data_IF_125030205378
#
_entry.id   IF_125030205378
#
_cell.length_a   1.000
_cell.length_b   1.000
_cell.length_c   1.000
_cell.angle_alpha   90.00
_cell.angle_beta   90.00
_cell.angle_gamma   90.00
#
_symmetry.space_group_name_H-M   'P 1'
#
loop_
_entity.id
_entity.type
_entity.pdbx_description
1 polymer ?
#
# COMPACT_ATOMS: atom_id res chain seq x y z
N UNK A 1 -1.68 20.47 20.98
CA UNK A 1 -0.77 21.62 20.96
C UNK A 1 -0.82 22.02 19.66
N UNK A 2 -0.31 23.65 19.71
CA UNK A 2 -0.55 24.35 18.54
C UNK A 2 0.69 24.16 17.61
N UNK A 3 0.65 23.47 16.42
CA UNK A 3 1.82 23.56 15.96
C UNK A 3 2.79 24.61 15.49
N UNK A 4 2.60 25.80 15.23
CA UNK A 4 3.15 27.02 14.96
C UNK A 4 3.58 27.23 16.96
N UNK A 5 3.59 27.57 17.37
CA UNK A 5 3.79 28.05 18.85
C UNK A 5 4.02 26.98 19.44
N UNK A 6 3.69 26.26 19.64
CA UNK A 6 3.80 24.72 20.66
C UNK A 6 3.47 24.77 21.92
N UNK A 7 2.52 25.53 21.76
CA UNK A 7 1.49 26.11 22.87
C UNK A 7 0.87 24.95 22.98
N UNK A 8 0.97 24.32 24.99
CA UNK A 8 -0.45 23.36 24.87
C UNK A 8 -1.89 24.09 25.70
N UNK A 9 -3.02 24.14 24.91
CA UNK A 9 -3.80 23.90 25.61
C UNK A 9 -4.97 22.86 26.04
N UNK A 10 -5.46 23.38 27.17
CA UNK A 10 -6.34 22.46 27.96
C UNK A 10 -7.90 22.59 27.72
N UNK A 11 -8.50 21.63 26.93
CA UNK A 11 -9.80 22.12 26.89
C UNK A 11 -10.85 21.07 27.71
N UNK A 12 -11.93 21.51 28.34
CA UNK A 12 -13.23 20.48 28.92
C UNK A 12 -14.24 20.13 27.65
N UNK A 13 -14.39 18.77 27.69
CA UNK A 13 -15.40 18.38 27.30
C UNK A 13 -16.41 17.95 27.94
N UNK A 14 -17.62 17.16 27.39
CA UNK A 14 -18.69 16.08 27.94
C UNK A 14 -18.97 14.82 26.76
N UNK A 15 -18.41 15.06 25.55
CA UNK A 15 -17.77 13.74 24.46
C UNK A 15 -16.66 14.44 23.61
N UNK A 16 -16.09 13.11 23.49
CA UNK A 16 -14.75 13.27 22.91
C UNK A 16 -14.77 12.05 21.85
N UNK A 17 -14.89 12.59 20.46
CA UNK A 17 -14.50 11.60 19.20
C UNK A 17 -13.21 11.32 18.71
N UNK A 18 -13.12 10.15 18.77
CA UNK A 18 -11.47 9.31 18.20
C UNK A 18 -11.89 9.67 16.87
N UNK A 19 -11.32 10.08 16.19
CA UNK A 19 -11.38 9.93 14.46
C UNK A 19 -9.83 9.95 14.09
N UNK A 20 -8.48 9.36 14.56
CA UNK A 20 -7.37 9.43 14.23
C UNK A 20 -7.06 9.01 12.76
N UNK A 21 -8.13 7.60 12.20
CA UNK A 21 -7.77 7.25 10.73
C UNK A 21 -6.16 6.04 11.13
N UNK A 22 -5.96 5.91 9.69
CA UNK A 22 -5.12 4.42 9.75
C UNK A 22 -4.01 5.19 9.00
N UNK A 23 -2.72 4.45 9.08
CA UNK A 23 -1.47 4.68 8.19
C UNK A 23 -0.98 3.49 7.40
N UNK A 24 -0.45 3.99 5.96
CA UNK A 24 -0.11 2.62 5.13
C UNK A 24 0.94 2.28 5.84
N UNK A 25 1.15 0.44 6.05
CA UNK A 25 2.00 -0.01 6.00
C UNK A 25 3.18 0.13 5.31
N UNK A 26 4.26 0.44 6.02
CA UNK A 26 6.02 0.78 5.16
C UNK A 26 6.70 -0.57 5.33
N UNK A 27 7.09 -1.28 4.37
CA UNK A 27 7.89 -2.17 4.29
C UNK A 27 9.32 -1.71 4.32
N UNK A 28 9.64 -2.18 5.73
CA UNK A 28 11.33 -2.38 6.34
C UNK A 28 12.21 -2.98 5.45
N UNK A 29 11.93 -3.21 4.44
CA UNK A 29 12.95 -3.86 3.19
C UNK A 29 14.22 -3.29 2.67
N UNK A 30 15.15 -3.81 2.63
CA UNK A 30 16.19 -3.36 1.50
C UNK A 30 16.11 -2.27 0.76
N UNK A 31 16.17 -1.17 0.05
CA UNK A 31 15.79 0.10 -0.68
C UNK A 31 14.72 0.16 -0.78
N UNK A 32 14.08 -0.28 0.44
CA UNK A 32 12.49 0.76 0.82
C UNK A 32 12.66 2.04 0.57
N UNK A 33 13.73 2.62 0.58
CA UNK A 33 13.77 4.40 1.05
C UNK A 33 14.37 5.06 -0.71
N UNK A 34 14.56 3.92 -2.16
CA UNK A 34 14.82 4.40 -2.82
C UNK A 34 13.79 5.11 -3.65
N UNK A 35 13.83 6.28 -4.89
CA UNK A 35 12.92 6.88 -5.55
C UNK A 35 12.04 6.15 -6.16
N UNK A 36 11.16 6.70 -6.55
CA UNK A 36 9.82 5.60 -7.41
C UNK A 36 9.24 4.45 -6.47
N UNK A 37 9.48 4.47 -5.29
CA UNK A 37 8.60 3.14 -4.48
C UNK A 37 7.80 4.57 -3.29
N UNK A 38 6.03 4.26 -3.37
CA UNK A 38 5.25 4.67 -2.68
C UNK A 38 4.05 3.94 -2.10
N UNK A 39 3.58 4.55 -1.06
CA UNK A 39 2.06 4.37 -0.79
C UNK A 39 1.35 5.00 -1.58
N UNK A 40 -0.02 4.07 -1.38
CA UNK A 40 -0.95 4.92 -1.91
C UNK A 40 -2.11 5.16 -0.79
N UNK A 41 -2.39 6.41 -0.50
CA UNK A 41 -3.33 6.57 1.00
C UNK A 41 -4.21 8.28 0.80
N UNK A 42 -3.37 8.90 -0.26
CA UNK A 42 -3.72 10.07 0.58
C UNK A 42 -3.80 11.13 -1.18
N UNK A 43 -4.69 12.06 -1.34
CA UNK A 43 -4.82 12.07 -3.19
C UNK A 43 -3.48 13.17 -3.60
N UNK A 44 -2.57 13.45 -2.78
CA UNK A 44 -1.31 14.22 -3.25
C UNK A 44 -0.46 12.81 -3.59
N UNK A 45 -0.38 11.81 -3.01
CA UNK A 45 0.20 10.36 -3.35
C UNK A 45 0.03 10.14 -4.83
N UNK A 46 -1.11 10.88 -5.48
CA UNK A 46 -1.81 10.25 -6.77
C UNK A 46 -0.81 11.46 -8.03
N UNK A 47 -0.52 12.54 -7.33
CA UNK A 47 -0.27 13.37 -8.07
C UNK A 47 1.28 13.34 -8.05
N UNK A 48 1.76 12.90 -7.57
CA UNK A 48 3.48 12.61 -7.15
C UNK A 48 3.42 11.47 -8.20
N UNK A 49 2.72 10.19 -7.79
CA UNK A 49 2.95 9.75 -8.60
C UNK A 49 2.78 9.74 -10.47
N UNK A 50 1.91 10.70 -10.73
CA UNK A 50 1.83 10.85 -12.10
C UNK A 50 3.04 12.03 -12.57
N UNK A 51 3.24 12.35 -11.79
CA UNK A 51 4.20 13.56 -11.84
C UNK A 51 5.69 12.62 -12.21
N UNK A 52 5.95 11.75 -11.60
CA UNK A 52 7.27 10.98 -11.86
C UNK A 52 6.71 10.18 -12.93
N UNK A 53 5.94 9.67 -13.26
CA UNK A 53 5.27 8.59 -14.28
C UNK A 53 5.98 9.45 -15.87
N UNK A 54 4.86 10.65 -15.56
CA UNK A 54 5.36 11.50 -16.91
C UNK A 54 7.14 11.75 -17.03
N UNK A 55 7.77 12.31 -15.80
CA UNK A 55 9.19 12.67 -15.69
C UNK A 55 10.02 11.77 -16.30
N UNK A 56 9.93 10.43 -15.89
CA UNK A 56 10.91 8.92 -15.91
C UNK A 56 10.20 8.55 -17.19
N UNK A 57 9.34 8.51 -17.59
CA UNK A 57 8.39 7.90 -18.99
C UNK A 57 8.22 6.19 -18.57
N UNK A 58 7.76 6.25 -17.19
CA UNK A 58 7.65 4.83 -16.92
C UNK A 58 6.36 3.83 -17.41
N UNK A 59 6.71 2.71 -17.60
CA UNK A 59 6.36 1.82 -18.72
C UNK A 59 5.72 0.54 -18.00
N UNK A 60 7.00 0.23 -16.45
CA UNK A 60 6.62 -0.59 -15.94
C UNK A 60 6.30 -0.62 -14.58
N UNK A 61 5.27 -0.96 -14.02
CA UNK A 61 4.85 -1.32 -12.53
C UNK A 61 4.77 -2.38 -11.90
N UNK A 62 5.68 -2.56 -10.77
CA UNK A 62 5.01 -3.75 -10.00
C UNK A 62 4.27 -3.27 -8.48
N UNK A 63 3.19 -4.21 -8.48
CA UNK A 63 2.52 -3.92 -7.09
C UNK A 63 2.58 -4.52 -6.12
N UNK A 64 2.87 -4.13 -4.83
CA UNK A 64 3.48 -5.15 -3.92
C UNK A 64 1.80 -5.10 -2.90
N UNK A 65 1.12 -6.50 -3.19
CA UNK A 65 -0.02 -6.61 -2.04
C UNK A 65 -1.21 -6.34 -3.30
N UNK A 66 -2.02 -7.39 -3.62
CA UNK A 66 -3.52 -7.99 -4.53
C UNK A 66 -4.68 -8.05 -3.57
N UNK A 67 -4.68 -6.63 -2.67
CA UNK A 67 -5.89 -6.24 -1.80
C UNK A 67 -6.34 -5.17 -2.46
N UNK A 68 -7.30 -4.85 -2.33
CA UNK A 68 -8.33 -3.49 -2.76
C UNK A 68 -7.83 -2.31 -3.78
N UNK A 69 -6.59 -1.77 -2.97
CA UNK A 69 -5.86 -0.37 -3.76
C UNK A 69 -4.91 -1.47 -4.68
N UNK A 70 -4.55 -2.35 -4.39
CA UNK A 70 -3.91 -2.78 -5.30
C UNK A 70 -4.60 -3.15 -6.53
N UNK A 71 -5.31 -4.42 -6.48
CA UNK A 71 -6.31 -4.40 -7.96
C UNK A 71 -6.90 -3.34 -8.31
N UNK A 72 -7.50 -2.09 -8.05
CA UNK A 72 -7.70 -0.71 -8.38
C UNK A 72 -6.59 -0.17 -9.16
N UNK A 73 -5.83 0.14 -8.72
CA UNK A 73 -4.30 0.52 -8.90
C UNK A 73 -3.87 -0.10 -10.31
N UNK A 74 -4.03 -1.65 -10.41
CA UNK A 74 -3.31 -2.38 -11.83
C UNK A 74 -4.51 -1.87 -12.69
N UNK A 75 -5.63 -1.81 -12.87
CA UNK A 75 -6.63 -1.32 -13.71
C UNK A 75 -6.50 -0.04 -14.31
N UNK A 76 -6.00 1.03 -13.36
CA UNK A 76 -5.43 2.24 -13.66
C UNK A 76 -4.66 2.06 -14.30
N UNK A 77 -2.96 1.71 -14.26
CA UNK A 77 -2.03 1.46 -15.03
C UNK A 77 -2.39 1.09 -16.01
N UNK A 78 -3.20 -0.39 -15.98
CA UNK A 78 -3.78 -0.59 -17.37
C UNK A 78 -3.76 -0.58 -18.58
N UNK A 79 -4.82 0.41 -17.41
CA UNK A 79 -5.52 1.64 -19.00
C UNK A 79 -5.05 2.26 -19.88
N UNK A 80 -3.60 2.94 -18.61
CA UNK A 80 -2.41 3.65 -19.35
C UNK A 80 -1.45 3.14 -20.06
N UNK A 81 -1.63 1.92 -20.55
CA UNK A 81 -0.76 1.48 -21.05
C UNK A 81 0.91 1.00 -20.48
N UNK A 82 0.65 0.90 -19.26
CA UNK A 82 1.99 0.30 -18.04
C UNK A 82 1.93 -1.55 -18.24
N UNK A 83 2.80 -1.93 -18.55
CA UNK A 83 3.37 -3.15 -17.85
C UNK A 83 3.05 -3.70 -16.22
N UNK A 84 2.25 -4.16 -16.55
CA UNK A 84 1.40 -4.15 -14.55
C UNK A 84 2.05 -5.52 -14.38
N UNK A 85 2.63 -5.82 -12.99
CA UNK A 85 2.72 -6.77 -12.52
C UNK A 85 2.29 -6.45 -11.26
N UNK A 86 1.64 -7.46 -10.37
CA UNK A 86 1.69 -7.58 -9.17
C UNK A 86 2.03 -8.96 -8.33
N UNK A 87 2.75 -8.89 -7.14
CA UNK A 87 3.27 -9.56 -6.34
C UNK A 87 2.27 -9.58 -4.97
N UNK A 88 1.84 -10.78 -4.71
CA UNK A 88 1.21 -11.22 -3.68
C UNK A 88 1.52 -12.22 -2.32
N UNK A 89 1.63 -12.49 -1.55
CA UNK A 89 2.07 -13.37 -0.46
C UNK A 89 1.71 -14.66 -0.49
N UNK A 90 -0.11 -14.25 -0.32
CA UNK A 90 -1.32 -15.05 -0.53
C UNK A 90 -1.45 -15.97 -1.46
N UNK A 91 -2.47 -17.22 -1.49
CA UNK A 91 -2.45 -18.16 -2.56
C UNK A 91 -3.42 -17.39 -3.55
N UNK A 92 -3.90 -16.51 -3.76
CA UNK A 92 -4.89 -15.64 -4.17
C UNK A 92 -4.92 -13.99 -4.59
N UNK A 93 -5.83 -13.50 -5.39
CA UNK A 93 -6.01 -11.71 -5.05
C UNK A 93 -7.31 -11.72 -4.15
N UNK A 94 -7.28 -10.32 -3.51
CA UNK A 94 -8.65 -10.30 -1.89
C UNK A 94 -8.84 -11.15 -1.79
N UNK A 95 -7.33 -11.62 -0.74
CA UNK A 95 -7.65 -12.67 0.03
C UNK A 95 -8.39 -13.07 1.32
N UNK A 96 -8.47 -11.07 1.90
CA UNK A 96 -9.45 -10.87 2.54
C UNK A 96 -11.20 -10.85 2.24
N UNK A 97 -11.26 -11.08 1.20
CA UNK A 97 -12.64 -10.51 0.26
C UNK A 97 -13.44 -12.19 -0.27
N UNK A 98 -12.40 -12.70 -0.69
CA UNK A 98 -12.53 -13.64 -1.70
C UNK A 98 -12.27 -14.68 -1.45
N UNK A 99 -13.16 -15.86 -1.67
CA UNK A 99 -12.66 -17.43 -1.28
C UNK A 99 -11.85 -17.74 -3.00
N UNK A 100 -10.96 -18.90 -2.93
CA UNK A 100 -10.04 -19.57 -3.86
C UNK A 100 -11.42 -19.55 -5.31
N UNK A 101 -12.48 -19.88 -5.37
CA UNK A 101 -13.05 -19.92 -6.58
C UNK A 101 -13.48 -18.81 -7.47
N UNK A 102 -14.04 -17.58 -6.04
CA UNK A 102 -14.04 -16.34 -6.67
C UNK A 102 -12.81 -15.62 -7.41
N UNK A 103 -12.09 -15.57 -6.48
CA UNK A 103 -10.48 -14.98 -6.74
C UNK A 103 -10.13 -15.44 -7.83
N UNK A 104 -10.62 -16.80 -8.59
CA UNK A 104 -9.96 -17.24 -10.05
C UNK A 104 -11.05 -16.82 -11.04
N UNK A 105 -12.27 -16.86 -10.56
CA UNK A 105 -12.67 -15.76 -11.64
C UNK A 105 -12.44 -14.28 -11.69
N UNK A 106 -12.15 -13.98 -10.97
CA UNK A 106 -11.36 -12.47 -11.01
C UNK A 106 -10.13 -11.94 -11.71
N UNK A 107 -9.08 -13.23 -11.35
CA UNK A 107 -7.49 -13.48 -11.87
C UNK A 107 -7.44 -13.78 -13.34
N UNK A 108 -8.69 -14.52 -14.05
CA UNK A 108 -8.47 -14.51 -15.40
C UNK A 108 -8.83 -13.64 -16.32
N UNK A 109 -9.76 -12.74 -16.08
CA UNK A 109 -9.82 -11.78 -16.68
C UNK A 109 -8.16 -10.28 -16.84
N UNK A 110 -8.24 -10.28 -15.66
CA UNK A 110 -6.77 -9.59 -15.64
C UNK A 110 -5.61 -10.18 -16.48
N UNK A 111 -5.59 -11.40 -16.41
CA UNK A 111 -4.40 -12.36 -16.88
C UNK A 111 -4.46 -12.22 -18.62
N UNK A 112 -5.89 -12.65 -18.93
CA UNK A 112 -6.17 -12.14 -20.79
C UNK A 112 -6.33 -11.10 -20.86
N UNK A 113 -6.38 -9.62 -19.51
CA UNK A 113 -5.25 -8.36 -20.31
C UNK A 113 -4.21 -8.08 -20.23
N UNK A 114 -3.12 -9.05 -20.02
CA UNK A 114 -1.97 -9.02 -19.68
C UNK A 114 -1.32 -8.58 -18.41
N UNK A 115 -2.01 -8.37 -17.38
CA UNK A 115 -1.40 -7.94 -16.08
C UNK A 115 -0.73 -9.57 -15.40
N UNK A 116 0.37 -9.04 -15.11
CA UNK A 116 0.90 -10.69 -14.64
C UNK A 116 1.01 -10.63 -12.60
N UNK A 117 0.33 -12.13 -12.81
CA UNK A 117 0.15 -12.11 -11.02
C UNK A 117 0.99 -13.41 -10.20
N UNK A 118 1.99 -12.75 -9.64
CA UNK A 118 2.84 -13.65 -8.80
C UNK A 118 2.29 -13.89 -7.39
N UNK A 119 1.59 -14.69 -7.21
CA UNK A 119 1.09 -15.52 -6.16
C UNK A 119 1.89 -16.00 -5.26
N UNK A 120 2.07 -16.32 -4.02
CA UNK A 120 2.75 -17.28 -3.03
C UNK A 120 3.94 -16.66 -3.19
N UNK A 121 4.18 -15.44 -3.54
CA UNK A 121 5.76 -14.76 -3.74
C UNK A 121 5.76 -13.51 -2.18
N UNK A 122 6.82 -13.61 -2.27
CA UNK A 122 7.33 -12.51 -0.72
C UNK A 122 8.24 -11.70 -1.14
N UNK A 123 7.80 -10.97 -1.02
CA UNK A 123 9.28 -9.49 -1.30
C UNK A 123 9.84 -9.36 -0.34
N UNK A 124 10.75 -9.59 -0.95
CA UNK A 124 12.35 -9.62 -0.19
C UNK A 124 13.24 -8.16 -0.23
N UNK A 125 12.81 -7.30 -1.11
CA UNK A 125 13.78 -5.89 -1.21
C UNK A 125 13.45 -4.94 -2.61
N UNK A 126 14.26 -4.28 -2.49
CA UNK A 126 13.93 -3.61 -3.85
C UNK A 126 15.29 -2.96 -4.57
N UNK A 127 15.75 -3.22 -6.14
CA UNK A 127 16.69 -3.16 -6.19
C UNK A 127 16.47 -1.60 -7.28
N UNK A 128 18.09 -0.73 -7.13
CA UNK A 128 17.94 0.30 -7.27
C UNK A 128 19.36 1.07 -8.35
N UNK A 129 19.47 1.65 -9.10
CA UNK A 129 20.15 2.74 -9.29
C UNK A 129 20.29 4.25 -9.49
N UNK A 130 21.45 4.61 -9.63
CA UNK A 130 21.32 6.10 -9.02
C UNK A 130 20.28 6.67 -8.09
N UNK A 131 19.74 6.21 -7.20
CA UNK A 131 18.54 6.50 -6.21
C UNK A 131 17.40 5.88 -6.70
N UNK A 132 16.93 5.08 -7.79
CA UNK A 132 15.77 5.15 -8.14
C UNK A 132 15.86 3.71 -8.28
N UNK A 133 14.42 3.21 -7.72
CA UNK A 133 14.30 1.92 -7.63
C UNK A 133 14.13 1.19 -9.08
N UNK A 134 14.76 0.28 -10.02
CA UNK A 134 14.81 -0.19 -11.28
C UNK A 134 14.12 -1.85 -10.96
N UNK A 135 14.53 -2.57 -10.09
CA UNK A 135 13.61 -4.07 -9.77
C UNK A 135 13.29 -4.30 -8.24
N UNK A 136 12.14 -4.37 -8.16
CA UNK A 136 11.59 -5.54 -6.73
C UNK A 136 12.27 -7.29 -6.72
N UNK A 137 12.57 -7.11 -5.73
CA UNK A 137 13.02 -8.87 -5.43
C UNK A 137 12.27 -9.36 -5.01
N UNK A 138 11.98 -11.02 -5.15
CA UNK A 138 11.24 -11.95 -4.35
C UNK A 138 11.75 -12.74 -4.14
N UNK A 139 11.38 -13.41 -3.31
CA UNK A 139 12.24 -14.77 -3.04
C UNK A 139 12.02 -16.05 -4.12
N UNK A 140 11.27 -15.46 -5.16
CA UNK A 140 11.31 -16.41 -6.55
C UNK A 140 12.39 -15.97 -7.82
N UNK A 141 12.07 -15.15 -7.37
CA UNK A 141 12.72 -13.87 -8.86
C UNK A 141 13.11 -12.26 -8.50
N UNK A 142 13.61 -11.71 -9.33
CA UNK A 142 13.64 -10.66 -9.57
C UNK A 142 12.95 -9.75 -10.62
N UNK A 143 12.24 -8.61 -10.64
CA UNK A 143 10.80 -8.09 -11.69
C UNK A 143 11.31 -6.99 -11.63
N UNK A 144 11.23 -6.24 -12.81
CA UNK A 144 11.71 -4.96 -13.43
C UNK A 144 10.98 -4.27 -13.01
N UNK A 145 10.84 -3.11 -12.40
CA UNK A 145 10.21 -1.71 -11.96
C UNK A 145 10.65 -0.75 -11.95
N UNK A 146 10.27 0.04 -13.01
CA UNK A 146 10.73 1.72 -12.84
C UNK A 146 9.65 2.66 -11.71
N UNK A 147 8.31 2.13 -11.37
CA UNK A 147 7.73 2.97 -10.23
C UNK A 147 7.32 1.07 -9.44
N UNK A 148 7.30 1.49 -8.18
CA UNK A 148 6.76 0.52 -7.06
C UNK A 148 5.43 1.04 -6.27
N UNK A 149 4.23 0.31 -6.20
CA UNK A 149 3.29 0.77 -5.35
C UNK A 149 3.05 -0.51 -4.33
N UNK A 150 3.26 -0.17 -3.24
CA UNK A 150 3.20 -0.44 -1.82
C UNK A 150 2.08 -0.02 -1.14
N UNK A 151 0.92 -1.66 -1.55
CA UNK A 151 -0.47 -1.67 -1.26
C UNK A 151 -0.49 -2.57 -0.31
N UNK A 152 -0.14 -3.40 1.08
CA UNK A 152 -0.02 -4.50 1.73
C UNK A 152 -0.50 -3.67 2.85
N UNK A 153 -1.94 -2.89 2.84
CA UNK A 153 -2.37 -2.49 3.95
C UNK A 153 -2.17 -1.42 4.86
N UNK A 154 -3.03 -1.36 5.84
CA UNK A 154 -2.78 -0.05 6.77
C UNK A 154 -2.83 -0.70 8.10
N UNK A 155 -2.33 0.06 9.14
CA UNK A 155 -2.57 0.15 10.56
C UNK A 155 -3.23 1.39 11.11
N UNK A 156 -4.26 1.26 12.33
CA UNK A 156 -5.35 1.90 12.84
C UNK A 156 -4.14 2.58 14.09
N UNK A 157 -3.94 4.31 13.74
CA UNK A 157 -3.83 5.26 14.39
C UNK A 157 -4.11 5.24 15.73
N UNK A 158 -3.62 4.58 16.81
CA UNK A 158 -3.86 4.55 18.10
C UNK A 158 -3.25 5.26 19.36
N UNK A 159 -2.49 5.67 18.91
CA UNK A 159 -1.06 6.16 19.80
C UNK A 159 -2.38 7.17 20.89
N UNK A 160 -2.90 7.70 20.42
CA UNK A 160 -4.03 9.19 21.37
C UNK A 160 -4.79 7.94 22.48
N UNK A 161 -5.63 7.46 22.14
CA UNK A 161 -6.18 6.18 22.67
C UNK A 161 -5.35 4.94 23.58
N UNK A 162 -5.03 4.62 23.09
CA UNK A 162 -3.57 4.00 24.44
C UNK A 162 -2.76 5.05 24.97
N UNK A 163 -2.91 6.59 24.69
CA UNK A 163 -1.94 6.99 26.07
C UNK A 163 -3.21 7.46 27.19
N UNK A 164 -4.65 7.64 25.95
CA UNK A 164 -5.69 7.66 27.19
C UNK A 164 -6.39 6.95 27.60
N UNK A 165 -5.77 5.16 27.85
CA UNK A 165 -5.76 4.59 28.70
C UNK A 165 -7.00 3.44 27.98
N UNK A 166 -7.22 4.05 26.94
CA UNK A 166 -8.40 3.17 26.25
C UNK A 166 -8.06 2.05 25.85
N UNK A 167 -8.90 0.79 25.64
CA UNK A 167 -8.52 -0.53 24.98
C UNK A 167 -8.28 -0.84 23.93
N UNK A 168 -7.20 -1.61 23.66
CA UNK A 168 -7.32 -2.09 22.23
C UNK A 168 -7.68 -3.19 21.65
N UNK A 169 -8.63 -3.55 20.66
CA UNK A 169 -8.60 -4.69 19.96
C UNK A 169 -7.72 -5.80 19.71
N UNK A 170 -8.26 -6.62 19.21
CA UNK A 170 -6.86 -8.11 18.84
C UNK A 170 -6.01 -7.65 17.65
N UNK A 171 -6.99 -6.59 16.57
CA UNK A 171 -6.52 -5.99 15.61
C UNK A 171 -5.42 -4.61 15.85
N UNK A 172 -5.42 -4.43 16.81
CA UNK A 172 -4.94 -2.92 17.42
C UNK A 172 -5.52 -1.85 17.06
N UNK A 173 -6.92 -1.91 16.52
CA UNK A 173 -8.12 -1.04 16.39
C UNK A 173 -8.60 -0.58 18.10
N UNK A 174 -8.70 0.24 18.07
CA UNK A 174 -9.47 0.91 19.30
C UNK A 174 -10.77 0.15 19.60
N UNK A 175 -10.67 -0.25 20.64
CA UNK A 175 -12.37 -1.50 21.31
C UNK A 175 -12.88 -0.58 21.55
N UNK A 176 -14.63 -0.95 20.69
CA UNK A 176 -15.91 -0.26 20.59
C UNK A 176 -16.74 -1.04 21.29
N UNK A 177 -17.93 -0.71 21.81
CA UNK A 177 -19.34 -1.25 22.39
C UNK A 177 -19.92 -1.14 21.38
N UNK A 178 -20.97 -1.74 21.27
CA UNK A 178 -22.39 -2.10 20.38
C UNK A 178 -22.80 -1.21 20.70
#
# INVERSE_FOLDING_TARGET
MDKETGAIQEMSYDVLVLGTGATPVKLSLPGAELGGIHNFWFPWETLKVKEEMEAYKVTDVVIVGAGLIGMELAEAFHKQGLTVNIVEMQDRILPQMLDLEMADLVKKPLEKAGIRLYLEEKTLGFEGENGRVTAVKTDKRTIPAQLVIVAVGVRPNTELASAAGLELGTSGAIAVNE
#
